data_IF_314785359415
#
_entry.id   IF_314785359415
#
_cell.length_a   1.000
_cell.length_b   1.000
_cell.length_c   1.000
_cell.angle_alpha   90.00
_cell.angle_beta   90.00
_cell.angle_gamma   90.00
#
_symmetry.space_group_name_H-M   'P 1'
#
loop_
_entity.id
_entity.type
_entity.pdbx_description
1 polymer ?
#
# COMPACT_ATOMS: atom_id res chain seq x y z
N UNK A 1 -18.04 -32.14 0.22
CA UNK A 1 -18.65 -33.66 -0.17
C UNK A 1 -18.74 -34.26 1.06
N UNK A 2 -20.08 -34.94 1.03
CA UNK A 2 -20.20 -35.98 2.16
C UNK A 2 -20.69 -37.35 1.76
N UNK A 3 -19.77 -38.35 1.93
CA UNK A 3 -19.66 -39.77 1.42
C UNK A 3 -20.63 -40.77 2.66
N UNK A 4 -20.68 -41.92 2.31
CA UNK A 4 -21.79 -42.75 3.09
C UNK A 4 -20.68 -43.20 3.87
N UNK A 5 -19.24 -43.96 3.47
CA UNK A 5 -18.58 -44.67 4.01
C UNK A 5 -16.73 -44.35 3.51
N UNK A 6 -16.01 -44.06 5.04
CA UNK A 6 -14.96 -43.64 4.37
C UNK A 6 -13.22 -44.14 5.01
N UNK A 7 -12.61 -44.62 3.63
CA UNK A 7 -11.10 -45.01 4.41
C UNK A 7 -10.05 -44.11 3.89
N UNK A 8 -9.74 -44.48 5.46
CA UNK A 8 -8.42 -43.47 5.48
C UNK A 8 -6.86 -44.00 5.77
N UNK A 9 -6.13 -43.88 5.03
CA UNK A 9 -4.93 -44.41 4.88
C UNK A 9 -3.88 -43.45 6.06
N UNK A 10 -3.60 -43.68 7.11
CA UNK A 10 -2.92 -42.83 7.84
C UNK A 10 -1.36 -43.04 7.29
N UNK A 11 -0.65 -42.09 7.04
CA UNK A 11 0.92 -41.66 6.54
C UNK A 11 1.64 -40.89 7.56
N UNK A 12 2.49 -41.07 7.75
CA UNK A 12 3.67 -40.33 8.76
C UNK A 12 3.76 -38.39 8.24
N UNK A 13 3.22 -38.28 7.26
CA UNK A 13 3.28 -36.82 6.99
C UNK A 13 1.50 -36.20 7.37
N UNK A 14 0.87 -37.21 7.81
CA UNK A 14 -0.42 -36.60 8.21
C UNK A 14 -0.38 -35.50 9.27
N UNK A 15 -1.44 -34.81 9.94
CA UNK A 15 -1.20 -34.07 11.55
C UNK A 15 -3.18 -34.06 11.89
N UNK A 16 -3.21 -33.44 12.84
CA UNK A 16 -4.56 -33.14 13.37
C UNK A 16 -5.49 -32.88 12.45
N UNK A 17 -5.34 -31.81 11.39
CA UNK A 17 -6.22 -31.09 10.57
C UNK A 17 -6.47 -32.07 9.34
N UNK A 18 -5.72 -32.80 9.00
CA UNK A 18 -5.74 -33.82 7.89
C UNK A 18 -6.49 -35.41 8.66
N UNK A 19 -6.07 -35.64 9.57
CA UNK A 19 -7.01 -36.92 10.84
C UNK A 19 -8.49 -36.40 10.87
N UNK A 20 -8.74 -35.19 11.27
CA UNK A 20 -10.23 -34.55 11.47
C UNK A 20 -11.07 -34.27 9.91
N UNK A 21 -10.04 -34.23 9.11
CA UNK A 21 -10.96 -34.06 7.35
C UNK A 21 -11.14 -35.31 6.78
N UNK A 22 -10.39 -36.47 7.03
CA UNK A 22 -10.42 -37.93 6.88
C UNK A 22 -11.76 -38.42 7.39
N UNK A 23 -11.59 -38.40 8.49
CA UNK A 23 -12.47 -39.22 9.66
C UNK A 23 -13.70 -38.19 9.83
N UNK A 24 -14.13 -36.84 9.32
CA UNK A 24 -15.40 -36.23 9.55
C UNK A 24 -16.41 -36.21 8.42
N UNK A 25 -15.73 -36.77 6.96
CA UNK A 25 -16.34 -36.68 5.78
C UNK A 25 -17.22 -37.86 5.29
N UNK A 26 -17.58 -38.17 6.39
CA UNK A 26 -18.70 -39.94 6.29
C UNK A 26 -20.02 -39.82 7.19
N UNK A 27 -20.78 -40.66 6.63
CA UNK A 27 -22.37 -40.47 7.30
C UNK A 27 -22.53 -41.48 7.72
N UNK A 28 -22.10 -43.22 7.56
CA UNK A 28 -22.37 -44.34 8.26
C UNK A 28 -21.44 -44.13 8.85
N UNK A 29 -19.99 -44.87 8.90
CA UNK A 29 -18.67 -45.66 9.32
C UNK A 29 -17.25 -44.51 8.55
N UNK A 30 -16.61 -44.54 8.82
CA UNK A 30 -14.95 -44.27 9.02
C UNK A 30 -13.96 -45.81 9.80
N UNK A 31 -13.26 -46.06 8.53
CA UNK A 31 -12.11 -47.08 8.67
C UNK A 31 -10.65 -45.97 8.68
N UNK A 32 -9.97 -46.53 9.63
CA UNK A 32 -8.48 -46.45 9.99
C UNK A 32 -7.46 -47.58 9.54
N UNK A 33 -6.60 -47.17 8.26
CA UNK A 33 -5.83 -47.98 8.20
C UNK A 33 -4.76 -47.26 8.33
N UNK A 34 -3.42 -48.31 8.55
CA UNK A 34 -1.75 -47.78 8.77
C UNK A 34 -0.95 -48.20 9.04
N UNK A 35 0.25 -48.70 8.00
CA UNK A 35 1.38 -49.46 8.02
C UNK A 35 1.84 -50.23 9.56
N UNK A 36 2.26 -51.00 9.07
CA UNK A 36 3.38 -51.16 10.76
C UNK A 36 4.71 -50.83 10.47
N UNK A 37 5.01 -50.67 9.44
CA UNK A 37 6.48 -50.04 8.60
C UNK A 37 6.40 -48.55 9.36
N UNK A 38 5.38 -48.05 8.65
CA UNK A 38 5.20 -46.53 9.25
C UNK A 38 4.89 -45.99 10.60
N UNK A 39 4.20 -47.24 10.85
CA UNK A 39 4.17 -46.75 13.01
C UNK A 39 4.34 -47.76 13.14
N UNK A 40 5.17 -47.98 14.85
CA UNK A 40 5.42 -49.19 14.99
C UNK A 40 4.09 -50.12 16.30
N UNK A 41 3.72 -48.94 16.72
CA UNK A 41 2.69 -48.95 17.03
C UNK A 41 1.62 -47.87 17.48
N UNK A 42 0.07 -48.59 18.22
CA UNK A 42 -0.95 -47.43 18.48
C UNK A 42 -0.12 -46.10 18.98
N UNK A 43 0.47 -45.97 19.40
CA UNK A 43 0.58 -44.76 20.29
C UNK A 43 2.00 -43.87 19.15
N UNK A 44 2.43 -44.49 18.57
CA UNK A 44 3.14 -43.28 17.65
C UNK A 44 2.17 -42.64 16.44
N UNK A 45 1.05 -43.76 15.77
CA UNK A 45 -0.08 -43.01 15.21
C UNK A 45 -0.99 -42.15 15.95
N UNK A 46 -1.65 -42.31 17.12
CA UNK A 46 -1.80 -41.12 17.67
C UNK A 46 -1.02 -39.81 17.93
N UNK A 47 0.35 -39.85 18.35
CA UNK A 47 1.30 -38.89 18.19
C UNK A 47 1.13 -38.17 17.15
N UNK A 48 1.09 -38.92 15.98
CA UNK A 48 1.08 -38.20 14.69
C UNK A 48 -0.07 -37.60 13.87
N UNK A 49 -1.31 -38.33 14.12
CA UNK A 49 -2.49 -37.74 14.05
C UNK A 49 -3.07 -36.72 14.82
N UNK A 50 -2.47 -36.47 15.89
CA UNK A 50 -2.41 -35.54 17.35
C UNK A 50 -2.08 -34.40 17.29
N UNK A 51 -0.57 -34.26 16.17
CA UNK A 51 0.44 -33.24 15.77
C UNK A 51 -0.80 -32.02 15.72
N UNK A 52 -0.39 -30.81 16.64
CA UNK A 52 -1.05 -29.57 15.30
C UNK A 52 0.10 -28.95 14.61
N UNK A 53 0.20 -29.63 13.23
CA UNK A 53 0.28 -28.81 12.34
C UNK A 53 -0.10 -27.91 11.79
N UNK A 54 -0.35 -26.64 12.83
CA UNK A 54 -0.57 -25.07 12.09
C UNK A 54 -0.04 -24.63 10.81
N UNK A 55 -0.79 -23.94 10.12
CA UNK A 55 0.20 -24.16 8.42
C UNK A 55 1.46 -23.77 8.97
N UNK A 56 2.60 -24.77 8.59
CA UNK A 56 3.63 -24.81 8.75
C UNK A 56 4.30 -22.44 8.24
N UNK A 57 4.31 -21.39 8.73
CA UNK A 57 4.51 -20.58 8.64
C UNK A 57 6.19 -20.37 8.11
N UNK A 58 6.63 -19.73 7.11
CA UNK A 58 8.05 -19.54 7.18
C UNK A 58 8.27 -18.73 7.95
N UNK A 59 8.17 -18.10 9.06
CA UNK A 59 8.73 -17.37 10.51
C UNK A 59 8.60 -18.20 11.15
N UNK A 60 7.95 -19.48 11.25
CA UNK A 60 8.15 -20.54 12.37
C UNK A 60 9.67 -20.63 12.76
N UNK A 61 10.19 -20.93 11.23
CA UNK A 61 12.18 -21.08 11.31
C UNK A 61 12.63 -20.43 11.24
N UNK A 62 12.14 -18.74 11.44
CA UNK A 62 13.14 -17.83 12.22
C UNK A 62 13.33 -18.31 13.62
N UNK A 63 14.72 -18.45 13.95
CA UNK A 63 15.42 -18.52 14.94
C UNK A 63 15.70 -16.83 15.33
N UNK A 64 15.07 -16.75 16.68
CA UNK A 64 15.32 -15.46 17.30
C UNK A 64 16.46 -14.87 16.59
N UNK A 65 16.34 -13.16 16.57
CA UNK A 65 17.19 -12.77 15.62
C UNK A 65 18.33 -12.74 16.33
N UNK A 66 18.33 -12.49 17.73
CA UNK A 66 19.89 -12.68 18.55
C UNK A 66 20.74 -14.08 18.69
N UNK A 67 19.82 -15.36 18.16
CA UNK A 67 20.89 -16.57 18.08
C UNK A 67 21.21 -16.24 16.34
N UNK A 68 21.03 -15.81 15.64
CA UNK A 68 21.48 -14.96 14.23
C UNK A 68 22.54 -14.25 14.00
N UNK A 69 22.49 -13.02 15.56
CA UNK A 69 23.72 -12.25 15.64
C UNK A 69 24.64 -12.66 16.24
N UNK A 70 24.74 -13.82 17.33
CA UNK A 70 25.57 -14.70 17.84
C UNK A 70 26.12 -15.29 16.91
N UNK A 71 25.22 -16.19 16.28
CA UNK A 71 25.98 -17.08 14.89
C UNK A 71 26.79 -16.72 14.18
N UNK A 72 26.66 -15.26 13.66
CA UNK A 72 27.31 -13.68 12.88
C UNK A 72 28.43 -13.69 13.16
N UNK A 73 28.19 -13.25 14.46
CA UNK A 73 29.57 -12.84 15.68
C UNK A 73 30.36 -13.45 15.57
N UNK A 74 30.18 -15.15 15.89
CA UNK A 74 31.01 -16.19 16.46
C UNK A 74 31.69 -16.93 14.90
N UNK A 75 30.96 -16.18 13.96
CA UNK A 75 31.78 -16.48 12.39
C UNK A 75 32.75 -15.80 11.99
N UNK A 76 32.66 -14.20 12.81
CA UNK A 76 33.39 -13.38 12.11
C UNK A 76 34.54 -12.59 13.41
N UNK A 77 35.01 -13.64 14.24
CA UNK A 77 35.54 -13.38 15.73
C UNK A 77 35.32 -12.29 16.21
N UNK A 78 34.31 -11.48 16.02
CA UNK A 78 33.70 -10.18 16.87
C UNK A 78 33.60 -10.15 18.38
N UNK A 79 34.90 -10.52 18.95
CA UNK A 79 35.05 -10.39 20.48
C UNK A 79 34.74 -8.76 20.91
N UNK A 80 33.50 -8.41 21.63
CA UNK A 80 33.41 -7.41 22.44
C UNK A 80 33.96 -7.46 23.89
N UNK A 81 34.57 -6.90 24.48
CA UNK A 81 35.17 -6.62 25.79
C UNK A 81 34.27 -6.98 26.55
N UNK A 82 34.24 -7.37 27.76
CA UNK A 82 33.72 -7.78 29.23
C UNK A 82 32.96 -6.67 29.54
N UNK A 83 33.37 -4.96 29.41
CA UNK A 83 33.29 -3.99 29.58
C UNK A 83 31.53 -3.71 29.89
N UNK A 84 30.91 -4.06 28.34
CA UNK A 84 29.30 -3.84 28.23
C UNK A 84 28.47 -4.42 29.39
N UNK A 85 29.07 -5.23 30.03
CA UNK A 85 27.46 -6.45 30.99
C UNK A 85 27.51 -5.01 31.95
N UNK A 86 28.38 -4.69 32.79
CA UNK A 86 28.39 -3.89 33.94
C UNK A 86 27.47 -2.20 33.74
N UNK A 87 27.64 -1.82 32.62
CA UNK A 87 26.72 -0.61 32.30
C UNK A 87 25.54 -1.06 32.07
N UNK A 88 24.82 -2.19 31.52
CA UNK A 88 23.53 -2.59 31.18
C UNK A 88 23.29 -3.12 32.70
N UNK A 89 23.23 -3.51 33.62
CA UNK A 89 23.41 -4.05 34.88
C UNK A 89 23.22 -2.89 35.70
N UNK A 90 24.08 -1.71 35.75
CA UNK A 90 24.01 -0.45 36.04
C UNK A 90 22.44 0.67 35.77
N UNK A 91 21.99 0.31 34.66
CA UNK A 91 21.08 0.99 34.07
C UNK A 91 19.77 0.22 34.45
N UNK A 92 19.78 -1.06 34.35
CA UNK A 92 18.71 -1.75 34.68
C UNK A 92 17.96 -1.54 36.57
N UNK A 93 18.98 -1.35 37.01
CA UNK A 93 18.65 -1.23 38.42
C UNK A 93 18.50 0.08 38.91
N UNK A 94 18.59 1.43 38.22
CA UNK A 94 18.05 2.35 38.07
C UNK A 94 16.86 2.84 37.62
N UNK A 95 16.70 1.63 36.51
CA UNK A 95 14.92 1.71 35.51
C UNK A 95 14.07 1.41 36.72
N UNK A 96 14.29 0.44 37.52
CA UNK A 96 13.08 -0.80 37.72
C UNK A 96 12.50 0.03 39.49
N UNK A 97 13.56 1.20 40.11
CA UNK A 97 12.78 2.15 40.88
C UNK A 97 11.78 3.64 40.40
N UNK A 98 12.05 3.77 39.39
CA UNK A 98 10.94 5.17 38.97
C UNK A 98 9.34 4.63 38.34
N UNK A 99 9.26 3.50 37.79
CA UNK A 99 7.56 2.70 38.03
C UNK A 99 7.16 2.10 38.94
N UNK A 100 7.77 1.68 39.97
CA UNK A 100 7.21 0.95 41.72
C UNK A 100 6.24 1.68 42.11
N UNK A 101 4.76 2.08 41.74
CA UNK A 101 3.82 3.03 42.32
C UNK A 101 2.40 3.55 41.04
N UNK A 102 2.81 3.72 39.94
CA UNK A 102 2.06 3.69 38.43
C UNK A 102 0.47 2.80 38.51
N UNK A 103 -0.16 3.37 38.66
CA UNK A 103 -1.36 2.76 38.54
C UNK A 103 -2.45 3.36 37.68
N UNK A 104 -2.86 3.00 36.10
CA UNK A 104 -3.49 3.48 35.55
C UNK A 104 -5.06 3.42 36.03
N UNK A 105 -6.11 4.16 35.92
CA UNK A 105 -7.36 3.63 35.73
C UNK A 105 -7.90 3.14 34.67
N UNK A 106 -8.41 2.24 34.27
CA UNK A 106 -9.17 1.92 33.24
C UNK A 106 -10.32 2.89 32.82
N UNK A 107 -9.78 3.53 31.51
CA UNK A 107 -10.66 4.52 30.56
C UNK A 107 -11.81 3.52 29.83
N UNK A 108 -13.03 4.00 30.07
CA UNK A 108 -14.07 3.52 29.27
C UNK A 108 -13.72 3.41 27.35
N UNK A 109 -13.82 1.83 27.27
CA UNK A 109 -13.89 2.13 25.70
C UNK A 109 -14.96 2.87 25.16
N UNK A 110 -14.25 3.92 24.05
CA UNK A 110 -15.04 4.91 23.03
C UNK A 110 -14.38 3.88 22.02
N UNK A 111 -15.76 3.84 21.36
CA UNK A 111 -15.57 3.04 19.80
C UNK A 111 -14.53 4.79 18.78
N UNK A 112 -13.24 3.68 18.92
CA UNK A 112 -12.75 4.56 18.33
C UNK A 112 -12.61 3.87 17.06
N UNK A 113 -13.52 4.67 15.80
CA UNK A 113 -12.95 4.09 14.04
C UNK A 113 -11.78 3.91 13.59
N UNK A 114 -11.66 2.50 12.81
CA UNK A 114 -10.23 2.06 12.68
C UNK A 114 -9.46 3.26 11.80
N UNK A 115 -10.25 4.21 11.16
CA UNK A 115 -9.20 5.23 10.31
C UNK A 115 -8.08 6.23 10.98
N UNK A 116 -8.77 6.53 12.18
CA UNK A 116 -7.77 7.40 12.54
C UNK A 116 -6.69 6.86 13.80
N UNK A 117 -6.53 5.84 13.70
CA UNK A 117 -5.19 4.63 14.02
C UNK A 117 -4.30 4.78 13.26
N UNK A 118 -4.70 4.71 12.23
CA UNK A 118 -3.83 4.26 11.25
C UNK A 118 -2.31 5.17 10.43
N UNK A 119 -2.89 6.54 10.90
CA UNK A 119 -1.99 7.28 10.35
C UNK A 119 -0.74 7.76 11.55
N UNK A 120 -0.75 7.35 12.83
CA UNK A 120 0.37 7.50 13.47
C UNK A 120 1.19 6.29 13.96
N UNK A 121 1.08 5.04 13.45
CA UNK A 121 1.47 4.07 13.67
C UNK A 121 2.81 4.21 12.94
N UNK A 122 3.89 3.76 13.86
CA UNK A 122 5.35 4.00 13.48
C UNK A 122 5.11 3.03 12.06
N UNK A 123 5.84 3.52 10.92
CA UNK A 123 5.90 2.89 9.60
C UNK A 123 6.35 1.47 9.55
N UNK A 124 6.55 0.45 9.18
CA UNK A 124 6.81 -1.03 9.77
C UNK A 124 8.59 -1.24 8.46
N UNK A 125 9.64 -1.10 9.73
CA UNK A 125 10.86 -0.69 8.66
C UNK A 125 11.20 -1.35 7.41
N UNK A 126 10.37 -2.95 6.96
CA UNK A 126 10.25 -2.72 6.00
C UNK A 126 9.78 -2.23 4.54
N UNK A 127 8.80 -1.80 4.93
CA UNK A 127 8.14 -0.68 4.41
C UNK A 127 8.36 0.81 4.16
N UNK A 128 9.51 1.32 5.25
CA UNK A 128 10.38 2.15 5.72
C UNK A 128 11.54 1.88 4.33
N UNK A 129 12.35 1.08 4.34
CA UNK A 129 13.46 0.68 3.28
C UNK A 129 13.00 0.40 1.88
N UNK A 130 11.38 0.01 1.96
CA UNK A 130 11.19 0.06 0.40
C UNK A 130 10.85 1.06 -0.29
N UNK A 131 10.03 2.24 0.45
CA UNK A 131 9.88 3.45 0.05
C UNK A 131 10.68 4.43 0.11
N UNK A 132 12.16 4.31 0.85
CA UNK A 132 13.91 5.04 0.23
C UNK A 132 14.38 4.44 -1.17
N UNK A 133 14.31 2.97 -0.69
CA UNK A 133 14.68 2.63 -2.20
C UNK A 133 13.88 2.68 -3.23
N UNK A 134 12.43 3.36 -3.20
CA UNK A 134 11.79 4.00 -3.98
C UNK A 134 12.34 5.00 -4.72
N UNK A 135 12.31 6.20 -3.68
CA UNK A 135 12.69 7.34 -3.45
C UNK A 135 14.12 7.71 -4.37
N UNK A 136 15.24 7.22 -3.92
CA UNK A 136 16.24 6.92 -4.37
C UNK A 136 16.49 6.56 -5.87
N UNK A 137 15.63 5.95 -6.55
CA UNK A 137 15.38 5.52 -7.91
C UNK A 137 14.82 6.63 -8.20
N UNK A 138 13.86 7.42 -8.17
CA UNK A 138 12.68 8.46 -8.59
C UNK A 138 13.62 9.50 -8.52
N UNK A 139 14.35 9.76 -7.35
CA UNK A 139 15.06 11.01 -7.33
C UNK A 139 16.33 11.02 -8.53
N UNK A 140 16.78 9.81 -8.30
CA UNK A 140 18.35 9.87 -9.73
C UNK A 140 17.46 10.09 -10.60
N UNK A 141 16.41 9.64 -11.32
CA UNK A 141 15.62 9.72 -13.23
C UNK A 141 15.41 11.28 -12.55
N UNK A 142 14.67 11.65 -11.76
CA UNK A 142 14.55 13.21 -11.73
C UNK A 142 15.74 13.97 -11.97
N UNK A 143 16.60 13.93 -11.06
CA UNK A 143 17.99 14.43 -11.39
C UNK A 143 18.95 14.23 -12.84
N UNK A 144 18.46 13.28 -13.55
CA UNK A 144 18.51 13.16 -15.02
C UNK A 144 17.89 13.89 -15.70
N UNK A 145 16.77 13.86 -15.23
CA UNK A 145 15.62 15.39 -16.09
C UNK A 145 15.86 16.44 -16.15
N UNK A 146 16.48 16.88 -14.99
CA UNK A 146 16.70 18.44 -14.44
C UNK A 146 17.65 18.17 -14.71
N UNK A 147 18.67 17.92 -15.43
CA UNK A 147 20.15 18.08 -16.37
C UNK A 147 19.78 17.94 -17.56
N UNK A 148 18.50 17.57 -17.98
CA UNK A 148 18.54 17.04 -19.73
C UNK A 148 19.29 16.03 -20.01
N UNK A 149 19.51 15.09 -19.35
CA UNK A 149 20.32 13.77 -19.68
C UNK A 149 19.03 12.60 -19.94
N UNK A 150 19.67 12.06 -20.81
CA UNK A 150 18.83 10.57 -21.08
C UNK A 150 18.51 9.95 -19.74
N UNK A 151 17.23 9.33 -19.47
CA UNK A 151 17.22 8.40 -18.39
C UNK A 151 18.06 7.06 -19.21
N UNK A 152 18.98 6.37 -18.21
CA UNK A 152 19.60 5.23 -19.03
C UNK A 152 18.68 4.09 -18.17
N UNK A 153 18.71 3.01 -19.28
CA UNK A 153 17.55 1.64 -19.14
C UNK A 153 18.07 0.67 -17.65
N UNK A 154 18.92 1.13 -17.23
CA UNK A 154 19.63 0.66 -15.59
C UNK A 154 18.76 1.06 -14.45
N UNK A 155 18.60 2.90 -14.72
CA UNK A 155 17.47 3.84 -14.19
C UNK A 155 16.58 3.37 -13.79
N UNK A 156 15.66 2.97 -15.32
CA UNK A 156 14.22 2.69 -15.28
C UNK A 156 14.26 0.99 -14.78
N UNK A 157 14.91 0.51 -14.88
CA UNK A 157 15.09 -1.43 -14.45
C UNK A 157 15.24 -0.53 -12.98
N UNK A 158 15.94 0.34 -12.55
CA UNK A 158 16.26 -0.05 -10.66
C UNK A 158 14.96 0.69 -9.90
N UNK A 159 14.25 1.36 -10.80
CA UNK A 159 12.90 1.99 -10.36
C UNK A 159 11.64 0.95 -10.55
N UNK A 160 11.39 0.21 -11.46
CA UNK A 160 10.90 -0.90 -11.44
C UNK A 160 10.94 -1.74 -10.37
N UNK A 161 12.30 -1.98 -10.25
CA UNK A 161 12.40 -3.16 -9.25
C UNK A 161 11.91 -2.68 -7.60
N UNK A 162 12.35 -1.10 -7.46
CA UNK A 162 12.36 -0.74 -6.43
C UNK A 162 10.52 -0.38 -6.30
N UNK A 163 9.82 -0.10 -7.69
CA UNK A 163 8.75 -0.62 -7.22
C UNK A 163 7.92 -1.80 -6.81
N UNK A 164 8.60 -2.91 -7.40
CA UNK A 164 7.96 -4.73 -7.59
C UNK A 164 8.00 -4.81 -5.93
N UNK A 165 9.72 -4.25 -5.06
CA UNK A 165 9.78 -4.40 -4.02
C UNK A 165 8.67 -3.63 -3.07
N UNK A 166 8.57 -2.63 -3.29
CA UNK A 166 7.42 -1.72 -3.02
C UNK A 166 5.87 -2.46 -2.83
N UNK A 167 5.15 -2.46 -3.86
CA UNK A 167 4.07 -3.87 -4.11
C UNK A 167 3.96 -4.67 -2.89
N UNK A 168 5.25 -5.65 -3.08
CA UNK A 168 5.34 -6.86 -2.16
C UNK A 168 4.68 -6.70 -0.60
N UNK A 169 5.52 -5.56 -0.27
CA UNK A 169 5.06 -4.99 1.14
C UNK A 169 4.00 -4.32 1.18
N UNK A 170 3.06 -3.32 -0.02
CA UNK A 170 2.09 -2.59 0.16
C UNK A 170 1.37 -2.77 -0.72
N UNK A 171 0.38 -3.35 -1.18
CA UNK A 171 -0.20 -3.84 -2.72
C UNK A 171 -0.33 -1.71 -3.34
N UNK A 172 -0.02 -1.91 -4.21
CA UNK A 172 -0.29 -0.67 -5.49
C UNK A 172 0.41 0.26 -4.56
N UNK A 173 1.74 0.16 -3.82
CA UNK A 173 2.46 0.94 -3.05
C UNK A 173 3.23 2.07 -3.89
N UNK A 174 3.90 1.43 -5.33
CA UNK A 174 4.49 1.96 -6.27
C UNK A 174 3.92 2.72 -7.03
N UNK A 175 2.52 2.77 -7.74
CA UNK A 175 1.76 3.60 -7.93
C UNK A 175 0.87 4.66 -6.77
N UNK A 176 0.57 4.56 -6.16
CA UNK A 176 0.29 5.49 -4.97
C UNK A 176 1.59 6.38 -4.06
N UNK A 177 3.07 6.04 -4.32
CA UNK A 177 3.77 6.69 -4.56
C UNK A 177 4.22 7.49 -5.77
N UNK A 178 4.33 6.84 -6.25
CA UNK A 178 4.48 7.36 -7.67
C UNK A 178 3.52 8.88 -8.23
N UNK A 179 2.34 8.82 -8.01
CA UNK A 179 1.31 9.82 -8.36
C UNK A 179 1.18 10.79 -6.66
N UNK A 180 2.07 10.36 -5.66
CA UNK A 180 2.42 11.31 -4.41
C UNK A 180 3.85 11.71 -5.15
N UNK A 181 4.88 11.37 -5.80
CA UNK A 181 6.01 12.21 -6.35
C UNK A 181 5.76 13.24 -7.45
N UNK A 182 5.17 12.71 -8.35
CA UNK A 182 4.33 13.31 -9.42
C UNK A 182 3.83 14.64 -8.49
N UNK A 183 2.82 14.88 -7.80
CA UNK A 183 2.21 16.10 -7.54
C UNK A 183 3.63 16.69 -5.90
N UNK A 184 3.80 16.45 -5.06
CA UNK A 184 5.34 16.98 -4.74
C UNK A 184 6.42 16.00 -4.71
N UNK A 185 7.79 16.58 -5.61
CA UNK A 185 8.93 16.04 -6.10
C UNK A 185 10.23 15.73 -5.36
N UNK A 186 9.76 16.56 -3.86
CA UNK A 186 10.16 16.80 -3.11
C UNK A 186 10.02 15.33 -2.71
N UNK A 187 9.08 14.70 -1.71
CA UNK A 187 9.00 13.50 -1.68
C UNK A 187 9.83 12.39 -1.70
N UNK A 188 10.21 12.57 -3.19
CA UNK A 188 11.01 11.33 -3.47
C UNK A 188 12.91 11.59 -2.96
N UNK A 189 13.03 12.66 -2.85
CA UNK A 189 14.49 13.20 -2.24
C UNK A 189 14.24 12.90 -0.68
N UNK A 190 13.04 13.56 0.13
CA UNK A 190 13.22 13.06 1.37
C UNK A 190 12.75 11.28 1.81
N UNK A 191 12.19 10.76 1.17
CA UNK A 191 12.07 9.49 1.00
C UNK A 191 14.10 8.67 1.05
N UNK A 192 14.61 9.14 -0.26
CA UNK A 192 16.17 8.82 -0.45
C UNK A 192 16.83 9.03 0.83
N UNK A 193 16.77 10.05 1.55
CA UNK A 193 17.19 10.50 2.33
C UNK A 193 16.77 10.22 3.77
N UNK A 194 16.01 8.93 3.67
CA UNK A 194 15.38 8.33 4.62
C UNK A 194 14.40 9.17 5.32
N UNK A 195 13.60 10.42 5.29
CA UNK A 195 12.79 10.61 6.11
C UNK A 195 11.41 10.10 5.36
N UNK A 196 11.00 9.05 4.96
CA UNK A 196 10.03 8.24 4.65
C UNK A 196 8.76 8.47 4.85
N UNK A 197 8.45 8.58 6.36
CA UNK A 197 7.13 9.69 6.84
C UNK A 197 5.79 10.47 6.09
N UNK A 198 6.95 11.49 5.46
CA UNK A 198 5.91 12.63 4.86
C UNK A 198 5.17 11.46 3.18
N UNK A 199 6.25 10.69 2.91
CA UNK A 199 5.87 9.85 1.34
C UNK A 199 5.01 8.42 1.99
N UNK A 200 5.21 8.14 2.84
CA UNK A 200 4.11 6.99 3.67
C UNK A 200 2.80 7.71 3.76
N UNK A 201 2.52 9.13 4.17
CA UNK A 201 1.36 9.76 4.61
C UNK A 201 0.75 10.28 3.21
N UNK A 202 1.35 10.53 2.15
CA UNK A 202 0.99 11.03 0.80
C UNK A 202 0.71 9.74 0.51
N UNK A 203 1.49 8.47 -0.09
CA UNK A 203 1.01 7.12 -0.51
C UNK A 203 -0.69 7.23 -0.07
N UNK A 204 -0.72 7.01 0.87
CA UNK A 204 -2.20 6.85 1.89
C UNK A 204 -3.31 7.76 1.70
N UNK A 205 -2.95 9.41 1.21
CA UNK A 205 -4.24 9.87 0.52
C UNK A 205 -4.45 9.36 -0.72
N UNK A 206 -3.13 8.99 -1.27
CA UNK A 206 -3.02 8.22 -2.65
C UNK A 206 -4.39 6.92 -2.67
N UNK A 207 -3.88 6.16 -1.74
CA UNK A 207 -4.60 4.79 -1.78
C UNK A 207 -6.10 5.49 -1.66
N UNK A 208 -6.53 6.44 -0.58
CA UNK A 208 -7.61 6.60 -0.24
C UNK A 208 -8.56 7.25 -1.58
N UNK A 209 -7.81 8.21 -2.35
CA UNK A 209 -8.55 9.04 -3.73
C UNK A 209 -8.44 7.59 -4.68
N UNK A 210 -7.62 6.67 -4.51
CA UNK A 210 -7.98 5.38 -5.67
C UNK A 210 -9.10 4.11 -5.30
N UNK A 211 -9.29 4.17 -3.98
CA UNK A 211 -10.54 3.70 -3.48
C UNK A 211 -11.59 4.36 -3.35
N UNK A 212 -11.89 5.42 -2.91
CA UNK A 212 -12.38 6.65 -3.05
C UNK A 212 -13.18 6.71 -3.91
N UNK A 213 -14.79 6.71 -4.32
CA UNK A 213 -15.00 7.56 -5.17
C UNK A 213 -15.51 9.04 -5.14
N UNK A 214 -15.75 9.40 -4.07
CA UNK A 214 -16.10 10.65 -3.59
C UNK A 214 -14.23 11.51 -3.57
N UNK A 215 -13.50 10.52 -2.90
CA UNK A 215 -12.70 11.46 -2.36
C UNK A 215 -11.65 11.53 -3.88
N UNK A 216 -11.60 10.78 -5.24
CA UNK A 216 -11.14 10.77 -6.65
C UNK A 216 -11.75 11.66 -6.99
N UNK A 217 -13.58 11.89 -7.13
CA UNK A 217 -14.27 13.37 -7.31
C UNK A 217 -13.93 14.05 -6.91
N UNK A 218 -13.89 14.69 -6.22
CA UNK A 218 -13.27 16.03 -4.67
C UNK A 218 -11.64 16.27 -5.58
N UNK A 219 -10.84 15.20 -6.00
CA UNK A 219 -9.85 15.25 -6.78
C UNK A 219 -9.71 15.74 -7.94
N UNK A 220 -10.37 15.61 -8.90
CA UNK A 220 -10.56 15.64 -10.00
C UNK A 220 -11.71 17.20 -10.43
N UNK A 221 -12.14 17.85 -9.45
CA UNK A 221 -13.11 18.85 -9.33
C UNK A 221 -11.73 19.86 -9.14
N UNK A 222 -10.90 19.95 -8.13
CA UNK A 222 -9.63 20.55 -7.83
C UNK A 222 -8.84 20.51 -8.91
N UNK A 223 -8.41 19.58 -9.72
CA UNK A 223 -7.99 19.68 -10.62
C UNK A 223 -8.12 20.30 -11.50
N UNK A 224 -9.59 20.28 -12.24
CA UNK A 224 -10.04 20.84 -13.02
C UNK A 224 -10.27 21.95 -13.03
N UNK A 225 -10.33 22.77 -11.77
CA UNK A 225 -10.63 24.28 -11.22
C UNK A 225 -9.54 24.93 -11.32
N UNK A 226 -8.83 24.37 -11.14
CA UNK A 226 -6.77 24.71 -11.43
C UNK A 226 -6.64 25.22 -12.81
N UNK A 227 -7.31 23.95 -13.76
CA UNK A 227 -6.79 23.70 -14.99
C UNK A 227 -7.51 24.81 -15.97
N UNK A 228 -8.51 25.49 -15.38
CA UNK A 228 -9.30 26.47 -15.75
C UNK A 228 -9.08 27.65 -15.45
N UNK A 229 -8.69 27.58 -14.34
CA UNK A 229 -7.94 29.27 -13.55
C UNK A 229 -6.53 29.44 -14.43
N UNK A 230 -5.65 28.05 -14.61
CA UNK A 230 -4.70 28.19 -15.23
C UNK A 230 -4.67 28.69 -17.10
N UNK A 231 -5.52 28.81 -17.09
CA UNK A 231 -5.93 28.28 -18.48
C UNK A 231 -6.57 30.19 -18.74
N UNK A 232 -7.77 30.48 -18.08
CA UNK A 232 -8.08 31.67 -18.08
C UNK A 232 -6.74 32.85 -17.56
N UNK A 233 -5.58 32.71 -17.10
CA UNK A 233 -4.58 33.42 -16.68
C UNK A 233 -3.88 33.35 -17.43
N UNK A 234 -3.38 31.93 -18.58
CA UNK A 234 -2.69 32.60 -20.05
C UNK A 234 -3.38 33.01 -21.06
N UNK A 235 -4.52 33.21 -21.17
CA UNK A 235 -5.93 33.88 -21.49
C UNK A 235 -5.61 35.22 -21.60
N UNK A 236 -5.68 35.70 -20.52
CA UNK A 236 -5.25 36.91 -20.06
C UNK A 236 -3.56 37.66 -20.43
N UNK A 237 -3.09 36.67 -20.05
CA UNK A 237 -1.02 36.80 -20.39
C UNK A 237 -1.36 37.01 -21.88
N UNK A 238 -2.23 37.13 -22.75
CA UNK A 238 -1.67 36.96 -23.99
C UNK A 238 -1.66 35.58 -24.55
N UNK A 239 -0.97 34.56 -24.30
CA UNK A 239 -0.66 33.09 -24.40
C UNK A 239 -1.87 32.12 -24.97
N UNK A 240 -2.20 32.61 -25.88
CA UNK A 240 -3.41 31.69 -26.32
C UNK A 240 -3.00 30.59 -27.12
N UNK A 241 -1.66 30.17 -27.30
CA UNK A 241 -1.61 29.07 -28.02
C UNK A 241 -1.57 27.68 -26.57
N UNK A 242 -0.57 28.18 -25.63
CA UNK A 242 -0.52 27.69 -24.27
C UNK A 242 -2.24 27.26 -24.06
N UNK A 243 -3.03 28.21 -23.94
CA UNK A 243 -4.41 28.40 -23.13
C UNK A 243 -5.15 27.19 -23.96
N UNK A 244 -5.07 26.88 -25.43
CA UNK A 244 -5.69 26.25 -26.46
C UNK A 244 -4.87 24.33 -26.22
N UNK A 245 -3.68 24.75 -26.60
CA UNK A 245 -3.22 23.13 -25.52
C UNK A 245 -3.69 22.85 -24.18
N UNK A 246 -3.98 23.60 -23.14
CA UNK A 246 -4.20 23.22 -21.91
C UNK A 246 -5.88 22.62 -21.94
N UNK A 247 -6.69 23.53 -22.63
CA UNK A 247 -8.20 23.14 -23.30
C UNK A 247 -8.03 21.14 -24.51
N UNK A 248 -7.41 21.57 -25.34
CA UNK A 248 -6.85 20.20 -25.67
C UNK A 248 -6.91 18.83 -24.84
N UNK A 249 -6.40 19.49 -23.42
CA UNK A 249 -5.81 18.42 -22.75
C UNK A 249 -6.78 18.40 -21.64
N UNK A 250 -7.40 19.63 -21.56
CA UNK A 250 -8.79 19.22 -20.39
C UNK A 250 -9.91 18.52 -21.45
N UNK A 251 -10.45 18.53 -22.72
CA UNK A 251 -10.99 17.71 -23.49
C UNK A 251 -10.79 16.30 -23.49
N UNK A 252 -9.35 16.17 -23.55
CA UNK A 252 -9.15 14.36 -23.60
C UNK A 252 -9.11 13.46 -22.01
N UNK A 253 -9.12 14.33 -20.73
CA UNK A 253 -9.72 14.31 -19.85
C UNK A 253 -10.81 14.05 -19.33
N UNK A 254 -11.70 14.89 -19.63
CA UNK A 254 -13.48 14.91 -20.04
C UNK A 254 -13.62 14.18 -20.84
N UNK A 255 -13.10 13.56 -21.76
CA UNK A 255 -13.05 12.52 -23.11
C UNK A 255 -13.02 11.19 -22.34
N UNK A 256 -12.03 11.01 -21.23
CA UNK A 256 -11.56 9.57 -20.77
C UNK A 256 -12.54 9.53 -19.58
N UNK A 257 -13.16 10.17 -19.05
CA UNK A 257 -14.05 9.61 -18.07
C UNK A 257 -14.95 8.59 -17.82
N UNK A 258 -15.78 8.44 -19.15
CA UNK A 258 -16.46 6.73 -19.50
C UNK A 258 -15.68 5.70 -19.20
N UNK A 259 -14.18 5.93 -19.04
CA UNK A 259 -13.48 5.04 -18.03
C UNK A 259 -14.17 4.43 -17.08
N UNK A 260 -14.30 5.58 -16.39
CA UNK A 260 -14.85 5.25 -14.82
C UNK A 260 -16.44 5.77 -14.80
N UNK A 261 -17.29 4.84 -14.27
CA UNK A 261 -18.67 4.82 -14.39
C UNK A 261 -18.97 5.27 -12.86
N UNK A 262 -18.25 5.21 -11.95
CA UNK A 262 -18.19 5.34 -10.57
C UNK A 262 -17.91 6.72 -10.06
N UNK A 263 -17.03 7.23 -10.71
CA UNK A 263 -16.87 8.43 -11.06
C UNK A 263 -17.70 9.52 -11.81
N UNK A 264 -18.08 8.90 -12.85
CA UNK A 264 -18.76 9.81 -13.89
C UNK A 264 -20.39 10.26 -12.91
N UNK A 265 -20.41 9.16 -12.33
CA UNK A 265 -22.60 8.97 -11.38
C UNK A 265 -21.82 10.23 -10.35
N UNK A 266 -20.91 10.22 -9.64
CA UNK A 266 -20.12 11.06 -8.70
C UNK A 266 -20.05 12.43 -8.96
N UNK A 267 -19.30 12.49 -10.40
CA UNK A 267 -19.40 13.95 -10.80
C UNK A 267 -20.18 14.75 -10.92
N UNK A 268 -21.50 13.65 -11.63
CA UNK A 268 -22.28 14.62 -11.99
C UNK A 268 -23.49 15.36 -10.32
N UNK A 269 -23.54 14.48 -9.63
CA UNK A 269 -23.99 14.86 -8.37
C UNK A 269 -23.25 16.27 -8.41
N UNK A 270 -22.43 16.75 -8.12
CA UNK A 270 -21.26 17.88 -7.97
C UNK A 270 -20.66 18.62 -9.17
N UNK A 271 -21.56 18.67 -10.11
CA UNK A 271 -21.74 19.16 -11.05
C UNK A 271 -21.84 20.71 -11.16
N UNK A 272 -22.50 21.18 -10.01
CA UNK A 272 -22.42 22.67 -9.63
C UNK A 272 -21.54 23.17 -8.71
N UNK A 273 -20.98 22.26 -8.54
CA UNK A 273 -18.87 22.68 -7.80
C UNK A 273 -18.30 22.52 -9.27
N UNK A 274 -18.45 22.02 -10.24
CA UNK A 274 -17.57 22.76 -11.57
C UNK A 274 -18.57 23.49 -12.76
N UNK A 275 -19.87 24.22 -11.93
CA UNK A 275 -20.12 25.32 -12.71
C UNK A 275 -20.84 24.92 -13.87
N UNK A 276 -21.79 23.48 -13.74
CA UNK A 276 -21.90 23.14 -15.07
C UNK A 276 -23.44 22.66 -14.86
N UNK A 277 -24.50 23.11 -15.94
CA UNK A 277 -25.52 23.07 -15.84
C UNK A 277 -26.02 21.74 -16.80
N UNK A 278 -26.28 20.81 -15.78
CA UNK A 278 -26.47 19.15 -16.60
C UNK A 278 -27.95 18.80 -17.64
N UNK A 279 -27.73 19.29 -19.18
CA UNK A 279 -28.79 18.48 -19.97
C UNK A 279 -29.62 17.49 -19.48
N UNK A 280 -30.65 17.20 -19.84
CA UNK A 280 -31.33 15.90 -20.08
C UNK A 280 -30.91 15.17 -20.95
N UNK A 281 -30.42 13.99 -20.44
CA UNK A 281 -29.35 12.97 -21.75
C UNK A 281 -27.83 13.01 -21.84
N UNK A 282 -27.33 14.29 -21.46
CA UNK A 282 -25.97 14.32 -21.96
C UNK A 282 -24.96 13.50 -20.78
N UNK A 283 -24.17 13.27 -21.17
CA UNK A 283 -22.78 12.58 -19.80
C UNK A 283 -22.15 14.00 -19.38
N UNK A 284 -21.90 13.81 -17.86
CA UNK A 284 -20.83 14.58 -17.62
C UNK A 284 -19.63 15.15 -18.23
N UNK A 285 -19.27 14.17 -18.86
CA UNK A 285 -17.97 14.08 -19.46
C UNK A 285 -18.61 14.93 -20.90
N UNK A 286 -19.18 14.79 -21.62
CA UNK A 286 -19.50 15.37 -22.78
C UNK A 286 -19.78 17.20 -22.29
N UNK A 287 -20.61 17.42 -21.13
CA UNK A 287 -20.92 18.55 -20.49
C UNK A 287 -19.54 19.27 -20.31
N UNK A 288 -18.16 18.36 -19.32
CA UNK A 288 -16.91 18.83 -19.77
C UNK A 288 -16.10 19.30 -20.52
N UNK A 289 -16.31 18.44 -21.80
CA UNK A 289 -15.77 19.51 -22.43
C UNK A 289 -16.19 20.15 -23.55
N UNK A 290 -17.34 20.05 -23.27
CA UNK A 290 -18.52 21.56 -24.36
C UNK A 290 -18.09 22.69 -23.51
N UNK A 291 -17.78 22.81 -22.03
CA UNK A 291 -17.42 24.11 -21.03
C UNK A 291 -16.57 24.20 -21.67
N UNK A 292 -15.09 23.82 -21.81
CA UNK A 292 -13.76 24.39 -22.29
C UNK A 292 -14.28 24.95 -23.60
N UNK A 293 -15.04 24.22 -24.28
CA UNK A 293 -15.32 24.72 -26.26
C UNK A 293 -15.82 25.82 -25.61
N UNK A 294 -17.10 26.55 -24.63
CA UNK A 294 -17.67 28.21 -24.88
C UNK A 294 -16.53 28.67 -24.51
N UNK A 295 -15.87 28.47 -23.94
CA UNK A 295 -14.71 29.94 -23.53
C UNK A 295 -14.05 30.21 -25.48
N UNK A 296 -13.98 29.52 -26.14
CA UNK A 296 -13.78 29.49 -27.74
C UNK A 296 -14.46 31.03 -28.75
N UNK A 297 -15.57 30.65 -28.37
CA UNK A 297 -16.66 31.33 -28.81
C UNK A 297 -17.09 32.60 -28.39
N UNK A 298 -16.85 33.00 -26.95
CA UNK A 298 -17.00 34.14 -26.12
C UNK A 298 -15.97 34.92 -26.99
N UNK A 299 -14.95 34.60 -27.42
CA UNK A 299 -13.71 35.67 -27.70
C UNK A 299 -13.95 35.66 -28.94
N UNK A 300 -15.00 35.33 -29.50
CA UNK A 300 -14.85 35.47 -31.23
C UNK A 300 -16.11 36.83 -31.76
N UNK A 301 -16.62 37.47 -30.72
CA UNK A 301 -17.41 38.39 -30.89
C UNK A 301 -17.49 39.66 -30.63
N UNK A 302 -16.09 39.63 -30.32
CA UNK A 302 -15.95 41.44 -30.30
C UNK A 302 -14.59 42.24 -30.81
N UNK A 303 -15.26 42.08 -32.59
CA UNK A 303 -14.21 43.39 -32.85
C UNK A 303 -15.28 44.10 -33.81
N UNK A 304 -15.46 44.71 -33.31
CA UNK A 304 -16.42 46.14 -34.49
C UNK A 304 -15.31 47.46 -34.53
#
# INVERSE_FOLDING_TARGET
MTVDRAHVLATPGMDRHSAYVGMSRHRDGAQLHYGRDDFADQRQLVRALSRDRGKDMAGDYARPEQDQARAFADRREIRFPELARQVVEKVQAKARGMFAGFRPKPAAEKTTSPERLAADRPLAPSQARAIERYGRAAADISRMRDKGLPVLAHQEQALAKAGDALDQVRPHGARDLASAIERDPRLARDAAEGNTGGAAKAMETERQVRTDPEKRAGRFVEQWQGMKEARANMERAGDRAGAEKLGKRMEGIAGGLHRDPQLESVLRRRAPELELNMERGKSIGQELAQSVGQGRDRDRGMSR
#
